data_IF_685865668097
#
_entry.id   IF_685865668097
#
_cell.length_a   1.000
_cell.length_b   1.000
_cell.length_c   1.000
_cell.angle_alpha   90.00
_cell.angle_beta   90.00
_cell.angle_gamma   90.00
#
_symmetry.space_group_name_H-M   'P 1'
#
loop_
_entity.id
_entity.type
_entity.pdbx_description
1 polymer ?
#
# COMPACT_ATOMS: atom_id res chain seq x y z
N UNK A 1 23.36 1.00 -48.68
CA UNK A 1 24.44 1.83 -48.20
C UNK A 1 24.12 3.31 -47.63
N UNK A 2 23.87 3.48 -46.73
CA UNK A 2 23.87 4.97 -46.20
C UNK A 2 24.66 4.73 -45.14
N UNK A 3 25.51 5.48 -45.10
CA UNK A 3 26.66 5.48 -43.44
C UNK A 3 25.99 6.94 -43.00
N UNK A 4 25.63 6.57 -41.74
CA UNK A 4 25.62 7.80 -41.11
C UNK A 4 27.00 8.45 -39.86
N UNK A 5 27.51 9.31 -39.95
CA UNK A 5 28.68 9.91 -38.68
C UNK A 5 27.22 9.82 -37.50
N UNK A 6 27.26 9.57 -36.25
CA UNK A 6 27.32 10.47 -34.94
C UNK A 6 28.28 11.26 -34.57
N UNK A 7 28.12 12.42 -34.19
CA UNK A 7 29.15 13.15 -33.67
C UNK A 7 29.10 13.38 -32.46
N UNK A 8 29.68 13.26 -31.90
CA UNK A 8 30.51 13.11 -30.51
C UNK A 8 30.33 14.58 -30.04
N UNK A 9 29.71 14.48 -28.98
CA UNK A 9 28.99 16.37 -28.12
C UNK A 9 29.54 15.65 -26.89
N UNK A 10 30.39 16.30 -26.26
CA UNK A 10 31.21 16.39 -25.68
C UNK A 10 30.55 17.08 -24.32
N UNK A 11 29.92 16.91 -23.44
CA UNK A 11 29.50 17.72 -22.07
C UNK A 11 30.25 17.96 -21.08
N UNK A 12 30.84 19.14 -20.94
CA UNK A 12 31.76 19.61 -20.10
C UNK A 12 31.05 20.21 -18.54
N UNK A 13 31.50 19.24 -17.39
CA UNK A 13 30.25 18.79 -16.73
C UNK A 13 31.03 20.38 -15.57
N UNK A 14 30.91 21.40 -14.98
CA UNK A 14 31.49 22.66 -14.54
C UNK A 14 30.93 22.39 -12.68
N UNK A 15 32.56 21.90 -12.12
CA UNK A 15 32.59 21.86 -10.92
C UNK A 15 31.89 23.02 -10.00
N UNK A 16 30.27 22.69 -9.40
CA UNK A 16 30.12 23.89 -8.35
C UNK A 16 30.79 23.74 -7.10
N UNK A 17 31.24 24.44 -6.32
CA UNK A 17 32.21 24.27 -4.74
C UNK A 17 31.16 24.69 -3.67
N UNK A 18 30.73 23.71 -3.20
CA UNK A 18 30.26 23.90 -1.55
C UNK A 18 30.78 24.98 -1.00
N UNK A 19 30.73 26.19 -0.44
CA UNK A 19 31.39 26.52 0.70
C UNK A 19 31.15 25.81 2.43
N UNK A 20 31.63 25.76 3.63
CA UNK A 20 31.51 25.03 4.71
C UNK A 20 31.10 26.55 5.27
N UNK A 21 29.75 26.43 6.21
CA UNK A 21 29.73 27.99 6.93
C UNK A 21 29.89 27.37 8.41
N UNK A 22 30.77 27.48 9.03
CA UNK A 22 31.38 27.38 10.24
C UNK A 22 30.51 28.60 11.30
N UNK A 23 29.77 27.80 12.10
CA UNK A 23 29.11 28.43 13.27
C UNK A 23 28.59 27.93 14.20
N UNK A 24 29.61 27.68 15.31
CA UNK A 24 29.16 26.73 16.67
C UNK A 24 29.75 27.96 17.69
N UNK A 25 28.72 27.83 18.81
CA UNK A 25 29.04 28.51 20.13
C UNK A 25 28.17 27.37 21.23
N UNK A 26 28.46 26.81 21.84
CA UNK A 26 28.71 26.05 22.78
C UNK A 26 27.83 26.09 24.16
N UNK A 27 27.62 25.08 24.77
CA UNK A 27 26.87 25.03 25.98
C UNK A 27 26.39 23.27 25.97
N UNK A 28 27.29 22.46 26.97
CA UNK A 28 26.78 21.78 28.17
C UNK A 28 25.39 21.20 28.05
N UNK A 29 25.00 19.81 27.79
CA UNK A 29 24.92 19.07 29.32
C UNK A 29 24.87 17.69 28.79
N UNK A 30 26.22 17.12 29.53
CA UNK A 30 25.97 15.75 29.13
C UNK A 30 25.16 14.88 29.93
N UNK A 31 23.91 14.63 29.21
CA UNK A 31 23.43 13.39 30.67
C UNK A 31 23.68 12.12 29.77
N UNK A 32 24.37 11.49 30.37
CA UNK A 32 24.69 9.91 30.11
C UNK A 32 23.52 9.18 29.59
N UNK A 33 22.60 9.31 28.35
CA UNK A 33 21.86 7.96 28.39
C UNK A 33 22.22 6.52 27.40
N UNK A 34 22.27 5.81 28.68
CA UNK A 34 22.68 4.31 27.83
C UNK A 34 21.95 4.06 26.42
N UNK A 35 22.42 3.48 25.13
CA UNK A 35 21.53 2.75 24.16
C UNK A 35 20.78 1.48 24.90
N UNK A 36 19.60 2.35 24.97
CA UNK A 36 18.54 0.94 25.33
C UNK A 36 18.67 0.18 23.97
N UNK A 37 19.16 -0.95 23.39
CA UNK A 37 19.07 -1.44 22.12
C UNK A 37 17.32 -1.97 22.53
N UNK A 38 16.73 -1.53 21.75
CA UNK A 38 15.09 -1.95 21.86
C UNK A 38 15.39 -3.32 20.56
N UNK A 39 14.88 -4.55 21.40
CA UNK A 39 14.71 -5.50 20.11
C UNK A 39 13.45 -4.93 19.34
N UNK A 40 13.82 -5.08 18.18
CA UNK A 40 12.91 -4.76 17.18
C UNK A 40 11.98 -5.45 17.50
N UNK A 41 10.40 -5.49 18.11
CA UNK A 41 9.21 -5.77 18.50
C UNK A 41 8.71 -6.25 16.99
N UNK A 42 7.45 -7.17 17.06
CA UNK A 42 6.84 -7.41 15.65
C UNK A 42 6.34 -5.97 15.57
N UNK A 43 6.11 -4.70 14.35
CA UNK A 43 5.48 -4.29 13.75
C UNK A 43 3.99 -4.88 13.76
N UNK A 44 3.09 -3.64 14.56
CA UNK A 44 1.26 -4.03 14.54
C UNK A 44 1.09 -4.11 13.20
N UNK A 45 0.30 -5.41 12.67
CA UNK A 45 -0.41 -5.35 11.18
C UNK A 45 -1.36 -4.50 11.37
N UNK A 46 -1.30 -3.27 10.28
CA UNK A 46 -2.58 -2.09 10.13
C UNK A 46 -3.45 -3.04 10.59
N UNK A 47 -4.44 -3.28 11.66
CA UNK A 47 -5.98 -3.73 11.23
C UNK A 47 -6.37 -2.53 10.83
N UNK A 48 -7.10 -2.98 10.03
CA UNK A 48 -7.74 -2.21 9.06
C UNK A 48 -9.08 -2.20 9.78
N UNK A 49 -9.71 -1.71 11.31
CA UNK A 49 -10.83 -1.82 11.81
C UNK A 49 -11.94 -1.37 10.67
N UNK A 50 -12.97 -1.77 10.57
CA UNK A 50 -14.08 -1.00 10.25
C UNK A 50 -14.39 0.20 10.94
N UNK A 51 -14.28 1.21 9.80
CA UNK A 51 -14.52 2.92 9.88
C UNK A 51 -16.18 2.56 10.73
N UNK A 52 -15.80 3.14 12.02
CA UNK A 52 -17.27 3.66 12.86
C UNK A 52 -18.81 3.98 12.18
N UNK A 53 -18.22 4.63 11.23
CA UNK A 53 -19.07 5.45 10.61
C UNK A 53 -20.18 4.38 9.76
N UNK A 54 -19.85 3.46 9.40
CA UNK A 54 -20.98 2.87 8.81
C UNK A 54 -22.75 2.07 9.13
N UNK A 55 -22.69 2.50 10.63
CA UNK A 55 -24.09 2.70 11.20
C UNK A 55 -25.14 2.68 10.49
N UNK A 56 -25.18 3.46 9.24
CA UNK A 56 -26.27 3.88 8.64
C UNK A 56 -26.41 3.83 7.17
N UNK A 57 -25.25 2.52 6.69
CA UNK A 57 -24.72 2.26 5.41
C UNK A 57 -25.48 1.05 4.94
N UNK A 58 -25.99 0.87 3.73
CA UNK A 58 -26.95 -0.70 3.45
C UNK A 58 -25.31 -1.21 2.69
N UNK A 59 -25.11 -2.55 2.90
CA UNK A 59 -23.50 -2.95 2.23
C UNK A 59 -24.34 -3.59 0.94
N UNK A 60 -23.13 -3.64 -0.13
CA UNK A 60 -23.72 -3.75 -1.61
C UNK A 60 -22.37 -4.33 -2.14
N UNK A 61 -22.72 -4.55 -3.35
CA UNK A 61 -21.45 -5.16 -3.91
C UNK A 61 -20.52 -4.05 -4.73
N UNK A 62 -19.67 -4.46 -4.45
CA UNK A 62 -18.11 -4.15 -5.57
C UNK A 62 -18.19 -4.83 -6.76
N UNK A 63 -17.88 -5.14 -7.74
CA UNK A 63 -17.20 -5.66 -8.99
C UNK A 63 -15.76 -5.63 -9.40
N UNK A 64 -15.15 -6.73 -8.50
CA UNK A 64 -13.89 -6.47 -9.30
C UNK A 64 -13.05 -7.27 -10.13
N UNK A 65 -13.04 -6.51 -11.19
CA UNK A 65 -12.30 -6.66 -12.68
C UNK A 65 -10.67 -7.36 -12.05
N UNK A 66 -10.26 -6.78 -11.56
CA UNK A 66 -8.78 -7.18 -11.54
C UNK A 66 -8.14 -7.16 -9.97
N UNK A 67 -7.37 -8.09 -9.67
CA UNK A 67 -6.34 -8.15 -8.01
C UNK A 67 -5.57 -8.36 -8.55
N UNK A 68 -3.94 -7.77 -8.05
CA UNK A 68 -2.60 -8.17 -7.94
C UNK A 68 -1.99 -7.48 -7.02
N UNK A 69 -0.71 -8.67 -6.76
CA UNK A 69 -0.21 -8.50 -5.67
C UNK A 69 1.30 -7.76 -5.65
N UNK A 70 1.56 -6.88 -5.38
CA UNK A 70 2.76 -6.38 -5.88
C UNK A 70 3.65 -6.31 -4.38
N UNK A 71 4.96 -6.56 -5.01
CA UNK A 71 5.86 -7.03 -3.62
C UNK A 71 6.80 -5.78 -3.83
N UNK A 72 6.91 -4.42 -2.98
CA UNK A 72 7.76 -3.81 -2.49
C UNK A 72 8.91 -4.10 -1.97
N UNK A 73 10.22 -3.46 -2.81
CA UNK A 73 11.45 -3.37 -2.74
C UNK A 73 12.11 -2.30 -1.35
N UNK A 74 11.59 -3.47 0.18
CA UNK A 74 11.96 -2.41 1.43
C UNK A 74 12.08 -3.84 2.38
N UNK A 75 12.88 -3.66 3.29
CA UNK A 75 13.32 -4.22 4.18
C UNK A 75 12.94 -4.14 5.74
N UNK A 76 11.79 -4.94 5.60
CA UNK A 76 11.56 -6.04 5.40
C UNK A 76 10.69 -5.88 4.23
N UNK A 77 10.27 -7.00 3.56
CA UNK A 77 9.19 -7.15 2.36
C UNK A 77 8.18 -6.59 2.62
N UNK A 78 7.50 -5.26 2.14
CA UNK A 78 6.46 -4.77 2.38
C UNK A 78 5.28 -5.44 0.64
N UNK A 79 4.00 -5.99 0.81
CA UNK A 79 2.89 -6.47 0.68
C UNK A 79 2.11 -5.58 -0.21
N UNK A 80 1.61 -5.12 -1.33
CA UNK A 80 0.43 -4.41 -1.64
C UNK A 80 -0.17 -4.97 -2.58
N UNK A 81 -1.64 -4.84 -2.33
CA UNK A 81 -2.81 -5.59 -3.27
C UNK A 81 -3.06 -4.07 -4.25
N UNK A 82 -3.06 -4.76 -5.57
CA UNK A 82 -3.78 -3.88 -6.16
C UNK A 82 -5.06 -4.03 -6.97
N UNK A 83 -5.73 -3.17 -6.24
CA UNK A 83 -7.54 -3.91 -7.38
C UNK A 83 -8.02 -2.70 -8.21
N UNK A 84 -8.92 -3.17 -9.39
CA UNK A 84 -9.31 -2.17 -10.08
C UNK A 84 -10.73 -2.84 -10.21
N UNK A 85 -11.90 -2.22 -10.87
CA UNK A 85 -12.74 -2.49 -10.42
C UNK A 85 -13.82 -1.63 -10.73
N UNK A 86 -15.38 -1.79 -10.19
CA UNK A 86 -16.76 -1.22 -10.69
C UNK A 86 -17.59 -0.96 -9.28
N UNK A 87 -18.15 0.28 -9.15
CA UNK A 87 -19.29 0.14 -8.20
C UNK A 87 -20.53 0.30 -8.75
N UNK A 88 -21.55 -0.13 -7.84
CA UNK A 88 -22.97 0.00 -8.89
C UNK A 88 -23.70 1.19 -9.07
N UNK A 89 -23.13 2.51 -8.52
CA UNK A 89 -23.25 3.83 -8.80
C UNK A 89 -22.64 4.74 -7.84
N UNK A 90 -22.34 5.82 -8.56
CA UNK A 90 -21.16 7.27 -7.68
C UNK A 90 -21.62 7.42 -6.65
N UNK A 91 -22.70 6.49 -5.78
CA UNK A 91 -23.13 7.08 -4.36
C UNK A 91 -22.70 6.11 -3.61
N UNK A 92 -21.94 4.81 -4.16
CA UNK A 92 -21.65 3.55 -3.32
C UNK A 92 -20.21 4.00 -3.14
N UNK A 93 -19.93 4.02 -1.53
CA UNK A 93 -18.23 3.91 -1.59
C UNK A 93 -17.91 2.51 -1.39
N UNK A 94 -16.42 2.26 -1.68
CA UNK A 94 -15.86 1.32 -1.56
C UNK A 94 -15.29 0.81 0.13
N UNK A 95 -15.47 -0.47 0.17
CA UNK A 95 -14.84 -0.74 1.16
C UNK A 95 -14.05 -2.00 0.84
N UNK A 96 -12.61 -2.14 2.11
CA UNK A 96 -11.84 -2.77 1.75
C UNK A 96 -11.38 -3.65 3.00
N UNK A 97 -11.83 -5.26 3.76
CA UNK A 97 -11.54 -5.48 4.54
C UNK A 97 -10.17 -6.54 3.94
N UNK A 98 -9.75 -6.68 5.01
CA UNK A 98 -8.15 -7.45 5.10
C UNK A 98 -8.32 -8.00 5.99
N UNK A 99 -8.17 -9.85 6.39
CA UNK A 99 -8.34 -10.20 7.26
C UNK A 99 -6.78 -10.33 7.64
N UNK A 100 -6.24 -10.99 8.64
CA UNK A 100 -4.57 -11.10 9.21
C UNK A 100 -4.48 -12.85 8.46
N UNK A 101 -3.83 -13.06 8.60
CA UNK A 101 -3.24 -14.54 8.05
C UNK A 101 -3.75 -15.88 9.06
N UNK A 102 -4.55 -16.84 8.43
CA UNK A 102 -5.11 -17.74 9.35
C UNK A 102 -4.43 -18.81 9.54
N UNK A 103 -4.46 -19.58 10.66
CA UNK A 103 -3.37 -20.90 10.73
C UNK A 103 -3.11 -21.57 9.19
N UNK A 104 -3.21 -21.46 8.21
CA UNK A 104 -2.69 -22.18 6.88
C UNK A 104 -1.78 -20.92 6.40
N UNK A 105 -1.84 -20.04 6.56
CA UNK A 105 -1.40 -18.58 5.91
C UNK A 105 -1.97 -18.17 5.07
N UNK A 106 -3.17 -18.66 5.03
CA UNK A 106 -4.43 -17.90 4.13
C UNK A 106 -4.69 -16.03 4.31
N UNK A 107 -5.11 -15.38 3.34
CA UNK A 107 -5.08 -13.91 3.89
C UNK A 107 -6.51 -13.83 2.69
N UNK A 108 -7.37 -13.40 3.67
CA UNK A 108 -8.58 -13.09 3.02
C UNK A 108 -8.97 -11.64 2.78
N UNK A 109 -9.50 -11.16 1.67
CA UNK A 109 -10.03 -9.37 1.47
C UNK A 109 -11.02 -9.83 0.95
N UNK A 110 -11.86 -9.16 1.67
CA UNK A 110 -13.30 -8.61 1.34
C UNK A 110 -13.49 -7.51 0.73
N UNK A 111 -14.27 -7.01 -0.15
CA UNK A 111 -14.25 -5.77 -1.71
C UNK A 111 -15.83 -6.00 -1.55
N UNK A 112 -16.08 -5.05 -1.40
CA UNK A 112 -17.33 -4.27 -1.22
C UNK A 112 -17.85 -2.94 -0.58
N UNK A 113 -19.22 -2.47 -1.41
CA UNK A 113 -19.71 -1.18 -1.28
C UNK A 113 -20.54 -0.92 -0.30
N UNK A 114 -20.91 0.16 0.59
CA UNK A 114 -21.74 0.47 1.08
C UNK A 114 -22.06 1.73 0.27
N UNK A 115 -23.24 2.36 0.88
CA UNK A 115 -24.39 3.33 0.39
C UNK A 115 -25.61 3.53 1.68
N UNK A 116 -25.79 4.48 0.97
CA UNK A 116 -27.04 5.60 2.22
C UNK A 116 -28.30 4.88 1.44
N UNK A 117 -29.12 3.92 2.36
CA UNK A 117 -30.28 3.60 2.05
C UNK A 117 -31.28 4.55 1.54
N UNK A 118 -31.76 5.53 1.52
CA UNK A 118 -32.68 6.00 0.66
C UNK A 118 -32.12 7.04 0.10
N UNK A 119 -30.51 7.08 -0.54
CA UNK A 119 -29.85 8.13 -1.49
C UNK A 119 -30.71 7.55 -3.33
N UNK A 120 -30.98 8.78 -3.81
CA UNK A 120 -31.17 8.90 -5.04
C UNK A 120 -29.58 8.87 -5.40
N UNK A 121 -29.53 8.04 -6.72
CA UNK A 121 -28.30 7.87 -7.16
C UNK A 121 -28.40 7.49 -8.73
N UNK A 122 -27.97 8.49 -9.72
CA UNK A 122 -27.57 8.36 -10.80
C UNK A 122 -27.17 6.81 -11.37
N UNK A 123 -28.13 5.80 -11.73
CA UNK A 123 -27.28 4.31 -12.50
C UNK A 123 -26.68 4.51 -13.18
N UNK A 124 -25.18 4.86 -12.95
CA UNK A 124 -24.23 4.59 -13.71
C UNK A 124 -23.20 4.35 -13.08
N UNK A 125 -22.46 3.08 -13.60
CA UNK A 125 -21.16 2.10 -13.11
C UNK A 125 -20.02 3.50 -12.99
N UNK A 126 -19.70 3.21 -12.00
CA UNK A 126 -18.57 4.46 -11.05
C UNK A 126 -16.77 3.21 -11.36
N UNK A 127 -16.20 3.56 -12.18
CA UNK A 127 -14.96 2.67 -12.31
C UNK A 127 -14.12 2.96 -10.51
N UNK A 128 -13.38 2.21 -10.25
CA UNK A 128 -12.41 2.28 -8.82
C UNK A 128 -10.75 1.80 -9.23
N UNK A 129 -9.46 2.47 -8.90
CA UNK A 129 -8.48 1.80 -8.33
C UNK A 129 -8.25 2.25 -7.15
N UNK A 130 -7.48 1.12 -6.65
CA UNK A 130 -7.29 0.83 -5.14
C UNK A 130 -6.02 0.40 -5.03
N UNK A 131 -5.13 0.76 -3.97
CA UNK A 131 -3.46 0.26 -3.90
C UNK A 131 -4.36 -0.20 -1.93
N UNK A 132 -4.00 -1.42 -1.50
CA UNK A 132 -4.11 -1.53 -0.51
C UNK A 132 -3.23 -2.25 0.42
N UNK A 133 -2.34 -1.87 1.12
CA UNK A 133 -1.41 -1.79 1.80
C UNK A 133 -1.70 -3.29 2.59
N UNK A 134 -1.21 -4.44 2.25
CA UNK A 134 -0.89 -5.72 2.94
C UNK A 134 -0.42 -5.80 4.50
N UNK A 135 0.96 -5.05 4.17
CA UNK A 135 2.37 -5.13 5.05
C UNK A 135 3.15 -6.08 5.02
N UNK A 136 3.84 -6.54 5.88
CA UNK A 136 4.76 -7.49 5.57
C UNK A 136 4.55 -9.08 6.75
N UNK A 137 5.05 -9.92 6.39
CA UNK A 137 4.75 -11.52 7.05
C UNK A 137 5.65 -12.16 7.09
N UNK A 138 6.05 -12.51 8.51
CA UNK A 138 7.23 -13.51 8.80
C UNK A 138 7.11 -14.30 7.22
N UNK A 139 8.65 -15.26 7.65
CA UNK A 139 8.66 -15.85 6.56
C UNK A 139 7.97 -17.18 6.68
N UNK A 140 7.37 -17.75 5.40
CA UNK A 140 6.38 -18.65 4.99
C UNK A 140 6.32 -18.51 3.45
N UNK A 141 5.09 -19.58 3.44
CA UNK A 141 4.23 -19.55 2.00
C UNK A 141 3.00 -19.03 2.21
N UNK A 142 2.52 -18.55 1.66
CA UNK A 142 1.01 -17.52 1.89
C UNK A 142 -0.13 -17.50 0.77
N UNK A 143 -1.56 -17.87 0.46
CA UNK A 143 -1.94 -17.45 -0.20
C UNK A 143 -3.05 -16.17 0.01
N UNK A 144 -3.37 -15.58 -0.99
CA UNK A 144 -4.00 -14.51 -1.24
C UNK A 144 -5.71 -14.36 -1.62
N UNK A 145 -6.61 -14.56 -1.21
CA UNK A 145 -7.77 -14.48 -1.71
C UNK A 145 -8.70 -12.97 -1.66
N UNK A 146 -8.99 -12.56 -2.50
CA UNK A 146 -10.23 -11.32 -2.64
C UNK A 146 -11.31 -12.43 -3.42
N UNK A 147 -12.64 -11.84 -2.50
CA UNK A 147 -14.28 -12.01 -2.49
C UNK A 147 -14.34 -13.43 -2.64
N UNK A 148 -13.19 -14.65 -2.36
CA UNK A 148 -13.37 -15.99 -2.29
C UNK A 148 -12.59 -16.28 -3.48
N UNK A 149 -12.03 -15.83 -4.49
CA UNK A 149 -11.07 -15.88 -5.25
C UNK A 149 -9.95 -15.74 -5.08
N UNK A 150 -8.79 -17.14 -5.38
CA UNK A 150 -7.68 -16.98 -5.15
C UNK A 150 -6.93 -16.24 -6.34
N UNK A 151 -6.28 -15.33 -5.54
CA UNK A 151 -5.49 -14.25 -6.59
C UNK A 151 -4.03 -14.99 -7.38
N UNK A 152 -3.21 -15.43 -5.81
CA UNK A 152 -2.24 -15.51 -6.26
C UNK A 152 -1.48 -16.25 -4.88
N UNK A 153 0.07 -17.16 -4.91
CA UNK A 153 0.29 -17.79 -3.78
C UNK A 153 1.97 -17.11 -4.14
N UNK A 154 2.43 -16.91 -2.74
CA UNK A 154 3.67 -15.80 -2.17
C UNK A 154 4.73 -16.65 -1.12
N UNK A 155 5.58 -16.16 -1.26
CA UNK A 155 6.85 -16.29 -0.51
C UNK A 155 7.03 -15.01 0.39
N UNK A 156 6.83 -14.61 1.81
CA UNK A 156 7.02 -13.87 2.57
C UNK A 156 8.44 -13.92 2.93
#
# INVERSE_FOLDING_TARGET
MKKILFALAIIVFTLSACRPVTNVPPTTNIETATPQVGEPGPSPIPTFTAIPTDENLVRGNAFVDSAELLTLESYPLQFMLALKGSLPTPCNQLRVDVSPPDSENKIVVDVYSVVKADEICAQVVEPFEENVPLGSFPAGHYTLWVNGELVTEFDA
#
